data_IF_952309283785
#
_entry.id   IF_952309283785
#
_cell.length_a   1.000
_cell.length_b   1.000
_cell.length_c   1.000
_cell.angle_alpha   90.00
_cell.angle_beta   90.00
_cell.angle_gamma   90.00
#
_symmetry.space_group_name_H-M   'P 1'
#
loop_
_entity.id
_entity.type
_entity.pdbx_description
1 polymer ?
#
# COMPACT_ATOMS: atom_id res chain seq x y z
N UNK A 1 -32.37 43.47 28.20
CA UNK A 1 -31.20 42.49 28.69
C UNK A 1 -30.56 42.90 28.68
N UNK A 2 -29.80 43.64 30.29
CA UNK A 2 -28.67 44.49 30.59
C UNK A 2 -27.66 44.19 29.63
N UNK A 3 -26.75 45.01 29.06
CA UNK A 3 -25.78 44.45 28.58
C UNK A 3 -24.28 44.93 29.80
N UNK A 4 -24.19 43.48 30.07
CA UNK A 4 -23.40 43.13 31.00
C UNK A 4 -21.75 43.11 30.71
N UNK A 5 -21.08 45.08 30.58
CA UNK A 5 -19.58 44.77 30.32
C UNK A 5 -18.90 44.22 31.07
N UNK A 6 -18.25 43.13 30.68
CA UNK A 6 -16.47 42.72 30.80
C UNK A 6 -15.87 43.44 30.78
N UNK A 7 -14.93 43.30 32.01
CA UNK A 7 -13.88 44.13 31.34
C UNK A 7 -12.27 42.77 31.78
N UNK A 8 -11.99 42.76 30.29
CA UNK A 8 -10.82 41.25 30.10
C UNK A 8 -11.24 40.67 28.88
N UNK A 9 -10.41 39.78 28.58
CA UNK A 9 -10.34 38.55 27.47
C UNK A 9 -11.51 37.55 27.86
N UNK A 10 -12.37 38.09 26.89
CA UNK A 10 -13.59 36.65 27.10
C UNK A 10 -12.98 35.37 25.78
N UNK A 11 -13.33 34.65 26.27
CA UNK A 11 -12.95 33.35 24.86
C UNK A 11 -14.34 32.47 25.14
N UNK A 12 -14.94 32.72 24.44
CA UNK A 12 -16.36 31.60 23.96
C UNK A 12 -15.98 30.90 22.97
N UNK A 13 -15.87 29.58 23.24
CA UNK A 13 -15.60 28.32 22.52
C UNK A 13 -17.01 27.65 22.22
N UNK A 14 -17.36 28.57 20.83
CA UNK A 14 -18.35 27.32 20.24
C UNK A 14 -18.39 26.23 19.55
N UNK A 15 -18.19 25.10 20.22
CA UNK A 15 -17.74 23.80 19.99
C UNK A 15 -19.20 22.76 19.02
N UNK A 16 -19.89 23.73 19.02
CA UNK A 16 -21.77 23.16 18.16
C UNK A 16 -21.59 24.01 17.14
N UNK A 17 -21.52 22.36 16.39
CA UNK A 17 -21.68 22.97 14.70
C UNK A 17 -21.70 21.36 13.81
N UNK A 18 -22.65 21.58 12.63
CA UNK A 18 -22.21 19.96 11.69
C UNK A 18 -21.30 19.96 11.50
N UNK A 19 -20.75 19.01 11.99
CA UNK A 19 -19.02 18.37 11.54
C UNK A 19 -19.51 17.52 10.15
N UNK A 20 -19.15 18.42 8.89
CA UNK A 20 -18.84 17.81 7.86
C UNK A 20 -18.53 16.15 7.76
N UNK A 21 -19.14 14.89 7.71
CA UNK A 21 -18.63 13.53 7.99
C UNK A 21 -17.59 14.06 5.84
N UNK A 22 -16.42 13.79 6.27
CA UNK A 22 -15.76 13.74 4.95
C UNK A 22 -15.81 11.82 4.22
N UNK A 23 -16.15 11.92 3.24
CA UNK A 23 -16.19 10.45 2.55
C UNK A 23 -14.95 10.25 1.95
N UNK A 24 -14.66 8.79 2.68
CA UNK A 24 -13.64 8.19 2.48
C UNK A 24 -13.26 7.59 1.32
N UNK A 25 -12.50 8.08 0.43
CA UNK A 25 -11.80 7.17 -1.26
C UNK A 25 -11.71 5.72 -0.65
N UNK A 26 -12.11 5.20 -0.27
CA UNK A 26 -12.15 3.34 -0.34
C UNK A 26 -11.36 2.82 -1.78
N UNK A 27 -11.60 3.46 -2.56
CA UNK A 27 -10.80 2.58 -3.79
C UNK A 27 -9.53 3.36 -3.76
N UNK A 28 -8.32 3.43 -2.90
CA UNK A 28 -7.00 3.66 -3.39
C UNK A 28 -6.65 2.80 -2.84
N UNK A 29 -5.41 2.47 -4.37
CA UNK A 29 -4.90 0.92 -4.26
C UNK A 29 -3.81 1.09 -3.68
N UNK A 30 -2.89 0.79 -2.98
CA UNK A 30 -1.32 1.06 -2.44
C UNK A 30 -0.56 -0.35 -3.45
N UNK A 31 0.25 0.10 -4.06
CA UNK A 31 0.56 -1.24 -5.07
C UNK A 31 2.28 -1.27 -4.67
N UNK A 32 3.19 -2.56 -4.40
CA UNK A 32 4.21 -2.25 -3.72
C UNK A 32 5.02 -3.27 -5.00
N UNK A 33 6.57 -3.35 -5.54
CA UNK A 33 7.22 -4.00 -6.11
C UNK A 33 8.34 -3.75 -7.09
N UNK A 34 8.60 -3.84 -7.86
CA UNK A 34 10.21 -3.70 -8.36
C UNK A 34 9.43 -3.09 -9.58
N UNK A 35 11.11 -2.52 -10.01
CA UNK A 35 10.86 -1.35 -11.07
C UNK A 35 12.15 -1.15 -10.88
N UNK A 36 13.22 -1.28 -12.03
CA UNK A 36 14.65 -1.21 -12.06
C UNK A 36 14.92 -0.14 -12.76
N UNK A 37 13.90 -0.08 -14.19
CA UNK A 37 13.93 1.23 -15.27
C UNK A 37 13.55 1.92 -15.05
N UNK A 38 13.32 2.67 -13.78
CA UNK A 38 11.88 3.91 -12.99
C UNK A 38 12.52 4.56 -12.90
N UNK A 39 12.70 6.29 -13.79
CA UNK A 39 12.93 7.29 -12.88
C UNK A 39 13.34 7.69 -11.59
N UNK A 40 14.10 7.51 -11.19
CA UNK A 40 15.06 7.79 -9.79
C UNK A 40 14.17 8.92 -9.16
N UNK A 41 14.32 10.25 -9.84
CA UNK A 41 13.26 11.49 -9.82
C UNK A 41 11.83 11.27 -9.19
N UNK A 42 11.27 10.36 -10.11
CA UNK A 42 9.73 10.39 -9.88
C UNK A 42 9.09 9.21 -9.18
N UNK A 43 9.88 8.06 -9.01
CA UNK A 43 9.82 7.32 -8.23
C UNK A 43 10.73 6.64 -7.67
N UNK A 44 11.16 7.45 -6.40
CA UNK A 44 12.49 7.25 -5.46
C UNK A 44 12.18 5.77 -4.78
N UNK A 45 13.25 5.36 -4.37
CA UNK A 45 12.84 4.06 -3.40
C UNK A 45 12.53 4.07 -2.32
N UNK A 46 11.59 3.23 -2.00
CA UNK A 46 11.00 2.95 -0.70
C UNK A 46 10.41 4.14 -0.20
N UNK A 47 10.12 5.24 -1.17
CA UNK A 47 8.94 6.14 -0.82
C UNK A 47 7.80 5.99 -1.66
N UNK A 48 6.34 6.43 -0.86
CA UNK A 48 4.92 6.33 -1.83
C UNK A 48 4.99 7.76 -2.48
N UNK A 49 4.60 7.37 -3.65
CA UNK A 49 4.36 7.96 -5.31
C UNK A 49 2.83 7.85 -5.37
N UNK A 50 2.07 9.10 -5.55
CA UNK A 50 0.72 8.95 -5.93
C UNK A 50 0.78 9.26 -7.35
N UNK A 51 -0.21 8.56 -8.19
CA UNK A 51 -0.29 7.89 -9.42
C UNK A 51 -1.78 8.61 -9.75
N UNK A 52 -2.36 9.59 -10.21
CA UNK A 52 -3.91 9.70 -10.33
C UNK A 52 -4.24 9.04 -11.55
N UNK A 53 -4.64 7.96 -11.95
CA UNK A 53 -4.73 7.68 -13.34
C UNK A 53 -4.05 7.71 -14.72
N UNK A 54 -3.20 8.10 -14.48
CA UNK A 54 -2.20 8.72 -15.27
C UNK A 54 -1.56 8.01 -16.36
N UNK A 55 -1.64 7.51 -17.14
CA UNK A 55 -0.65 6.25 -18.18
C UNK A 55 0.49 7.14 -18.37
N UNK A 56 0.49 8.56 -18.52
CA UNK A 56 1.67 9.01 -18.70
C UNK A 56 2.92 9.09 -17.44
N UNK A 57 2.26 9.21 -15.99
CA UNK A 57 2.83 9.16 -14.92
C UNK A 57 3.92 7.64 -14.76
N UNK A 58 2.65 6.76 -15.11
CA UNK A 58 2.96 5.11 -15.49
C UNK A 58 3.83 4.83 -15.99
N UNK A 59 3.68 5.67 -17.11
CA UNK A 59 4.85 5.24 -17.77
C UNK A 59 6.60 5.51 -18.07
N UNK A 60 7.05 6.57 -16.58
CA UNK A 60 8.08 6.34 -15.97
C UNK A 60 8.35 5.53 -15.35
N UNK A 61 7.75 4.68 -14.74
CA UNK A 61 8.38 3.40 -14.06
C UNK A 61 8.90 1.99 -14.68
N UNK A 62 9.18 2.45 -16.30
CA UNK A 62 9.81 1.57 -16.95
C UNK A 62 9.04 0.66 -17.70
N UNK A 63 9.36 -0.27 -18.04
CA UNK A 63 8.74 -1.56 -18.88
C UNK A 63 8.76 -2.66 -18.33
N UNK A 64 9.88 -2.82 -17.48
CA UNK A 64 10.18 -4.26 -16.92
C UNK A 64 9.95 -4.06 -15.66
N UNK A 65 10.12 -5.73 -15.08
CA UNK A 65 9.80 -5.93 -13.48
C UNK A 65 8.11 -5.67 -13.61
N UNK A 66 7.86 -5.79 -11.85
CA UNK A 66 6.18 -6.08 -11.77
C UNK A 66 5.19 -4.75 -11.69
N UNK A 67 5.99 -3.56 -11.14
CA UNK A 67 5.15 -2.08 -11.05
C UNK A 67 4.40 -1.65 -12.25
N UNK A 68 5.60 -2.14 -13.35
CA UNK A 68 4.95 -1.40 -14.72
C UNK A 68 3.40 -2.23 -14.99
N UNK A 69 3.71 -3.69 -14.89
CA UNK A 69 2.30 -4.79 -15.42
C UNK A 69 1.80 -4.76 -14.66
N UNK A 70 1.94 -4.43 -13.64
CA UNK A 70 0.75 -4.53 -12.47
C UNK A 70 -0.11 -3.16 -12.75
N UNK A 71 0.47 -1.95 -12.99
CA UNK A 71 -0.13 -0.69 -13.28
C UNK A 71 -1.29 -0.45 -14.34
N UNK A 72 -0.25 -1.27 -15.55
CA UNK A 72 -0.85 -1.55 -16.66
C UNK A 72 -2.47 -2.05 -16.76
N UNK A 73 -2.13 -3.64 -16.07
CA UNK A 73 -3.12 -4.31 -15.79
C UNK A 73 -4.39 -3.91 -14.93
N UNK A 74 -4.31 -2.83 -13.99
CA UNK A 74 -5.13 -1.63 -13.53
C UNK A 74 -5.49 -0.98 -14.39
N UNK A 75 -4.72 -0.21 -15.16
CA UNK A 75 -5.42 1.17 -15.94
C UNK A 75 -5.81 0.08 -17.24
N UNK A 76 -5.94 -0.40 -17.55
CA UNK A 76 -6.90 -1.32 -18.59
C UNK A 76 -8.09 -1.20 -18.36
N UNK A 77 -8.22 -1.30 -17.06
CA UNK A 77 -9.99 -1.82 -16.30
C UNK A 77 -10.15 -0.44 -16.16
N UNK A 78 -9.54 0.34 -15.08
CA UNK A 78 -9.77 1.49 -14.46
C UNK A 78 -9.02 2.44 -14.33
N UNK A 79 -8.83 3.80 -15.09
CA UNK A 79 -8.21 4.79 -14.46
C UNK A 79 -7.99 5.03 -12.61
N UNK A 80 -7.70 3.94 -11.93
CA UNK A 80 -7.71 4.27 -10.32
C UNK A 80 -7.20 5.28 -10.19
N UNK A 81 -6.95 5.78 -8.60
CA UNK A 81 -5.66 6.38 -7.92
C UNK A 81 -5.01 5.48 -7.46
N UNK A 82 -3.44 5.18 -7.52
CA UNK A 82 -2.58 4.34 -6.95
C UNK A 82 -1.32 4.61 -6.06
N UNK A 83 -1.06 4.76 -5.34
CA UNK A 83 0.13 4.78 -4.45
C UNK A 83 0.99 3.61 -4.46
N UNK A 84 2.20 3.93 -5.34
CA UNK A 84 3.23 3.37 -5.71
C UNK A 84 4.31 3.52 -4.65
N UNK A 85 4.80 1.96 -4.42
CA UNK A 85 6.32 2.23 -3.58
C UNK A 85 7.08 1.14 -4.06
N UNK A 86 8.38 1.94 -4.77
CA UNK A 86 8.95 0.91 -5.49
C UNK A 86 10.19 0.79 -4.66
N UNK A 87 10.75 -0.39 -4.93
CA UNK A 87 11.39 -1.38 -4.16
C UNK A 87 12.77 -1.86 -5.15
N UNK A 88 13.98 -1.89 -4.15
CA UNK A 88 14.85 -2.40 -5.50
C UNK A 88 14.68 -4.16 -5.17
N UNK A 89 15.46 -4.30 -6.75
CA UNK A 89 15.55 -6.28 -6.53
C UNK A 89 16.56 -6.07 -6.35
N UNK A 90 16.87 -7.30 -5.71
CA UNK A 90 17.46 -8.47 -5.07
C UNK A 90 18.25 -8.76 -5.88
N UNK A 91 19.55 -9.25 -6.01
CA UNK A 91 20.16 -10.55 -6.27
C UNK A 91 19.48 -11.76 -6.53
N UNK A 92 18.58 -12.58 -5.96
CA UNK A 92 17.88 -13.72 -5.47
C UNK A 92 16.53 -12.83 -4.90
N UNK A 93 15.58 -13.60 -5.21
CA UNK A 93 13.82 -13.64 -4.92
C UNK A 93 13.90 -13.79 -3.45
N UNK A 94 14.64 -14.36 -2.55
CA UNK A 94 14.27 -13.85 -1.03
C UNK A 94 14.74 -12.72 -1.09
N UNK A 95 16.14 -12.08 -1.25
CA UNK A 95 16.53 -10.99 -0.93
C UNK A 95 15.14 -9.47 -1.27
N UNK A 96 15.07 -9.83 -2.51
CA UNK A 96 13.47 -9.25 -3.23
C UNK A 96 12.38 -9.28 -2.35
N UNK A 97 12.63 -10.59 -1.49
CA UNK A 97 10.84 -10.53 -0.57
C UNK A 97 11.46 -9.82 0.57
N UNK A 98 12.85 -9.69 0.97
CA UNK A 98 13.19 -9.01 1.73
C UNK A 98 13.31 -7.38 1.85
N UNK A 99 13.22 -6.74 0.73
CA UNK A 99 13.65 -5.67 0.23
C UNK A 99 12.25 -5.32 0.53
N UNK A 100 10.94 -6.02 -0.12
CA UNK A 100 9.49 -5.68 -0.26
C UNK A 100 8.96 -5.96 1.25
N UNK A 101 9.38 -6.57 2.24
CA UNK A 101 8.72 -6.80 3.70
C UNK A 101 9.80 -4.92 4.46
N UNK A 102 10.60 -4.97 4.19
CA UNK A 102 11.34 -3.93 4.29
C UNK A 102 11.65 -3.47 5.78
N UNK A 103 11.28 -2.47 6.16
CA UNK A 103 11.21 -2.12 8.04
C UNK A 103 11.63 -0.62 8.11
N UNK A 104 12.49 -0.39 8.97
CA UNK A 104 12.87 1.13 9.55
C UNK A 104 14.23 1.28 9.24
N UNK A 105 14.87 2.32 8.40
CA UNK A 105 16.10 2.86 8.25
C UNK A 105 16.33 3.71 9.77
N UNK A 106 17.76 3.16 10.04
CA UNK A 106 17.98 3.15 10.89
C UNK A 106 18.62 4.16 11.34
N UNK A 107 19.40 5.21 9.89
CA UNK A 107 19.86 6.21 9.72
C UNK A 107 18.88 7.27 9.56
N UNK A 108 17.81 7.17 8.70
CA UNK A 108 17.11 8.44 8.32
C UNK A 108 15.88 7.96 8.82
N UNK A 109 15.56 7.04 9.69
CA UNK A 109 14.11 6.83 10.26
C UNK A 109 12.95 6.41 9.05
N UNK A 110 13.54 6.64 8.00
CA UNK A 110 12.53 6.17 7.05
C UNK A 110 11.70 4.91 6.53
N UNK A 111 10.60 4.48 6.58
CA UNK A 111 10.22 3.38 6.29
C UNK A 111 10.41 2.98 5.06
N UNK A 112 10.71 1.13 4.88
CA UNK A 112 11.33 0.75 3.90
C UNK A 112 9.92 -0.53 3.60
N UNK A 113 9.77 -0.42 2.25
CA UNK A 113 8.97 -1.62 1.63
C UNK A 113 7.70 -1.22 1.97
N UNK A 114 6.76 -2.56 2.74
CA UNK A 114 5.46 -2.40 3.03
C UNK A 114 5.04 -1.23 4.11
N UNK A 115 6.12 -1.01 4.34
CA UNK A 115 5.85 -0.18 5.94
C UNK A 115 5.99 1.26 5.29
N UNK A 116 6.06 1.50 4.25
CA UNK A 116 6.32 2.78 3.30
C UNK A 116 5.20 3.21 3.27
N UNK A 117 3.85 2.32 3.40
CA UNK A 117 2.27 2.53 2.83
C UNK A 117 1.67 3.57 4.21
N UNK A 118 2.31 3.21 5.33
CA UNK A 118 2.02 3.66 6.95
C UNK A 118 2.66 5.07 6.67
N UNK A 119 3.43 6.03 5.65
CA UNK A 119 3.48 7.12 5.72
C UNK A 119 2.90 7.75 4.45
N UNK A 120 1.92 7.01 4.06
CA UNK A 120 1.56 7.23 2.33
C UNK A 120 0.58 8.45 2.76
N UNK A 121 -0.45 8.65 3.93
CA UNK A 121 -1.07 9.89 4.10
C UNK A 121 -0.75 11.14 4.67
N UNK A 122 0.35 10.77 5.28
CA UNK A 122 1.30 11.90 5.15
C UNK A 122 2.23 12.69 4.39
N UNK A 123 2.76 11.91 3.36
CA UNK A 123 3.65 11.98 2.23
C UNK A 123 2.90 12.81 0.86
N UNK A 124 2.06 11.56 0.51
CA UNK A 124 0.62 11.76 -1.03
C UNK A 124 -0.81 11.92 -0.14
N UNK A 125 -0.93 12.49 1.17
CA UNK A 125 -2.43 12.45 1.26
C UNK A 125 -3.16 12.07 1.28
N UNK A 126 -3.06 10.51 0.81
CA UNK A 126 -3.65 9.60 0.66
C UNK A 126 -2.98 8.39 1.21
N UNK A 127 -4.30 7.81 1.85
CA UNK A 127 -4.28 6.48 2.18
C UNK A 127 -4.67 4.99 1.27
N UNK A 128 -3.66 4.03 1.31
CA UNK A 128 -4.15 2.94 0.70
C UNK A 128 -5.55 2.33 1.02
N UNK A 129 -6.54 1.66 0.83
CA UNK A 129 -7.46 1.07 1.34
C UNK A 129 -7.33 -0.56 0.60
N UNK A 130 -6.70 -0.26 -0.26
CA UNK A 130 -6.40 -2.18 -0.67
C UNK A 130 -5.37 -2.22 -1.04
N UNK A 131 -4.24 -3.08 -0.48
CA UNK A 131 -3.05 -3.55 -0.78
C UNK A 131 -2.80 -4.95 -1.39
N UNK A 132 -1.58 -4.36 -2.91
CA UNK A 132 -1.08 -5.59 -4.07
C UNK A 132 0.21 -5.26 -3.53
N UNK A 133 0.64 -6.82 -3.87
CA UNK A 133 2.32 -7.15 -4.40
C UNK A 133 1.90 -7.96 -5.06
N UNK A 134 2.29 -7.66 -6.31
CA UNK A 134 2.17 -8.96 -7.92
C UNK A 134 3.51 -9.48 -7.78
N UNK A 135 3.11 -10.84 -7.99
CA UNK A 135 3.99 -11.88 -8.04
C UNK A 135 4.87 -12.48 -6.75
N UNK A 136 4.82 -11.75 -5.52
CA UNK A 136 5.38 -12.12 -4.27
C UNK A 136 4.51 -12.27 -3.62
N UNK A 137 3.13 -12.59 -3.91
CA UNK A 137 2.16 -13.46 -2.67
C UNK A 137 1.83 -14.68 -2.98
N UNK A 138 2.10 -15.51 -3.76
CA UNK A 138 1.75 -16.32 -4.41
C UNK A 138 2.76 -17.49 -3.24
N UNK A 139 3.85 -16.91 -2.95
CA UNK A 139 5.07 -18.01 -2.73
C UNK A 139 4.76 -18.75 -1.74
N UNK A 140 5.50 -20.05 -0.84
CA UNK A 140 5.50 -20.50 0.56
C UNK A 140 6.76 -21.19 0.38
N UNK A 141 7.49 -19.94 1.30
CA UNK A 141 9.17 -20.33 1.25
C UNK A 141 8.94 -21.38 2.20
N UNK A 142 9.89 -22.48 2.07
CA UNK A 142 10.27 -23.78 3.48
C UNK A 142 8.93 -24.33 3.51
N UNK A 143 7.78 -24.25 3.23
CA UNK A 143 6.42 -24.72 3.28
C UNK A 143 5.80 -23.69 4.44
N UNK A 144 6.03 -22.47 4.41
CA UNK A 144 5.37 -21.68 5.21
C UNK A 144 4.59 -20.95 4.89
N UNK A 145 4.01 -20.23 5.50
CA UNK A 145 3.01 -18.81 5.27
C UNK A 145 4.77 -18.18 4.73
N UNK A 146 3.51 -17.14 3.65
CA UNK A 146 4.41 -16.05 3.14
C UNK A 146 4.38 -14.88 3.85
N UNK A 147 6.06 -14.60 3.79
CA UNK A 147 6.20 -13.63 5.09
C UNK A 147 5.80 -12.34 4.55
N UNK A 148 5.91 -12.01 3.26
CA UNK A 148 5.20 -10.45 2.86
C UNK A 148 3.52 -10.13 3.24
N UNK A 149 3.25 -11.17 2.66
CA UNK A 149 1.67 -11.26 3.41
C UNK A 149 1.73 -11.08 5.02
N UNK A 150 2.02 -12.12 5.85
CA UNK A 150 2.29 -11.93 6.94
C UNK A 150 3.02 -10.37 7.63
N UNK A 151 3.46 -9.30 7.13
CA UNK A 151 4.04 -8.48 7.04
C UNK A 151 3.29 -7.55 6.63
N UNK A 152 1.88 -7.38 5.74
CA UNK A 152 1.06 -6.23 5.17
C UNK A 152 -0.03 -6.69 6.09
N UNK A 153 -0.04 -7.88 6.73
CA UNK A 153 -1.43 -8.14 7.75
C UNK A 153 -1.33 -7.05 9.12
N UNK A 154 0.01 -6.82 9.32
CA UNK A 154 0.20 -6.10 10.90
C UNK A 154 -0.01 -4.70 10.15
N UNK A 155 0.26 -4.38 8.87
CA UNK A 155 -0.13 -2.57 8.29
C UNK A 155 -1.93 -2.51 7.84
N UNK A 156 -2.36 -3.68 7.54
CA UNK A 156 -3.47 -3.85 7.05
C UNK A 156 -4.79 -3.60 8.39
N UNK A 157 -4.19 -4.53 9.49
CA UNK A 157 -4.74 -3.80 10.81
C UNK A 157 -4.93 -2.34 11.58
N UNK A 158 -3.47 -1.85 10.72
CA UNK A 158 -3.26 -0.58 11.63
C UNK A 158 -4.11 0.46 10.26
N UNK A 159 -4.13 -0.01 9.05
CA UNK A 159 -4.39 1.33 7.76
C UNK A 159 -5.99 0.61 8.00
N UNK A 160 -6.48 -0.29 8.47
CA UNK A 160 -7.97 -0.99 8.06
C UNK A 160 -7.94 -1.24 6.47
N UNK A 161 -7.30 -2.06 6.18
CA UNK A 161 -7.11 -2.30 4.60
C UNK A 161 -7.38 -3.38 4.18
N UNK A 162 -7.51 -3.85 2.40
CA UNK A 162 -7.61 -5.06 2.48
C UNK A 162 -6.90 -5.57 1.69
N UNK A 163 -6.03 -6.66 2.08
CA UNK A 163 -5.08 -7.04 0.75
C UNK A 163 -5.91 -8.11 -0.13
N UNK A 164 -5.13 -8.30 -1.08
CA UNK A 164 -5.17 -8.73 -2.66
C UNK A 164 -3.97 -9.83 -2.60
N UNK A 165 -4.55 -11.10 -2.92
CA UNK A 165 -3.09 -11.74 -2.72
C UNK A 165 -3.47 -12.87 -4.02
N UNK A 166 -2.08 -13.50 -4.82
CA UNK A 166 -2.34 -14.07 -5.66
C UNK A 166 -1.93 -15.48 -5.72
N UNK A 167 -2.87 -16.51 -5.90
CA UNK A 167 -3.05 -18.00 -5.51
C UNK A 167 -1.59 -18.68 -5.99
N UNK A 168 -1.37 -19.90 -5.59
CA UNK A 168 -0.13 -20.46 -6.26
C UNK A 168 -0.44 -20.59 -7.33
N UNK A 169 -1.26 -20.63 -8.54
CA UNK A 169 -1.59 -21.32 -9.94
C UNK A 169 -0.98 -22.83 -9.82
N UNK A 170 -1.17 -23.88 -9.25
CA UNK A 170 -0.63 -25.13 -9.21
C UNK A 170 -1.84 -26.24 -9.33
N UNK A 171 -2.53 -26.28 -8.52
CA UNK A 171 -4.03 -27.35 -7.73
C UNK A 171 -5.01 -26.24 -6.96
N UNK A 172 -6.03 -26.99 -7.07
CA UNK A 172 -6.73 -27.13 -5.83
C UNK A 172 -6.45 -26.79 -4.68
N UNK A 173 -5.98 -28.12 -4.39
CA UNK A 173 -5.33 -28.75 -2.94
C UNK A 173 -4.22 -27.70 -2.57
N UNK A 174 -3.00 -27.26 -3.45
CA UNK A 174 -2.39 -25.81 -2.91
C UNK A 174 -2.99 -24.74 -2.53
N UNK A 175 -3.86 -24.46 -3.59
CA UNK A 175 -4.51 -23.01 -3.10
C UNK A 175 -5.44 -23.29 -1.46
N UNK A 176 -6.18 -24.14 -1.73
CA UNK A 176 -6.78 -24.44 -0.08
C UNK A 176 -5.61 -24.47 1.12
N UNK A 177 -4.28 -25.12 0.59
CA UNK A 177 -3.66 -25.09 2.11
C UNK A 177 -3.29 -23.77 2.08
N UNK A 178 -2.55 -22.99 0.79
CA UNK A 178 -2.25 -21.65 0.81
C UNK A 178 -3.39 -20.70 1.68
N UNK A 179 -4.76 -21.06 1.64
CA UNK A 179 -5.76 -20.07 2.10
C UNK A 179 -5.71 -20.68 3.68
N UNK A 180 -5.46 -21.61 4.08
CA UNK A 180 -5.04 -22.15 5.40
C UNK A 180 -4.43 -21.33 5.96
N UNK A 181 -3.44 -21.60 5.66
CA UNK A 181 -1.77 -20.29 6.09
C UNK A 181 -2.27 -18.90 6.72
N UNK A 182 -3.38 -18.25 6.11
CA UNK A 182 -3.68 -17.06 6.32
C UNK A 182 -5.52 -17.23 6.85
N UNK A 183 -5.35 -17.13 7.91
CA UNK A 183 -7.23 -17.35 8.81
C UNK A 183 -7.56 -16.30 9.20
N UNK A 184 -6.79 -14.52 8.19
CA UNK A 184 -7.34 -13.28 8.24
C UNK A 184 -8.49 -12.87 7.24
N UNK A 185 -10.01 -12.17 8.01
CA UNK A 185 -10.93 -11.88 7.07
C UNK A 185 -10.52 -10.31 6.52
N UNK A 186 -9.18 -10.00 6.17
CA UNK A 186 -8.61 -9.04 5.52
C UNK A 186 -7.75 -9.50 4.05
N UNK A 187 -7.33 -11.05 3.80
CA UNK A 187 -6.91 -11.71 2.86
C UNK A 187 -7.87 -12.02 2.21
N UNK A 188 -7.68 -11.62 0.80
CA UNK A 188 -8.56 -11.99 0.03
C UNK A 188 -7.38 -12.49 -1.61
N UNK A 189 -7.86 -14.41 -1.39
CA UNK A 189 -7.39 -14.75 -2.54
C UNK A 189 -7.51 -14.88 -3.72
N UNK A 190 -6.90 -14.58 -5.08
CA UNK A 190 -7.16 -14.68 -5.90
C UNK A 190 -6.55 -15.55 -6.65
N UNK A 191 -6.96 -16.88 -7.39
CA UNK A 191 -6.35 -18.24 -7.65
C UNK A 191 -7.15 -18.57 -9.20
N UNK A 192 -6.41 -18.40 -10.10
CA UNK A 192 -7.50 -18.79 -11.57
C UNK A 192 -7.93 -19.65 -11.34
#
# INVERSE_FOLDING_TARGET
MAEQFLHGVELSEVSSGPRTIRTTKSSIIGLIGTAPDADNAVFPLNKPVLIVGSRREAAKLGTTATLPMAINGIFDQIGAMVIVVRVEAGEDEAETIANIIGGVDVQTGDYKGVQAFLSAESIVHAAPCILITPGFTHQRPNNQANPVISSMLVIADRLRTIIIADGPNTNDQDAITWRNDFGNARVYIVDP
#
